data_IF_304105623350
#
_entry.id   IF_304105623350
#
_cell.length_a   1.000
_cell.length_b   1.000
_cell.length_c   1.000
_cell.angle_alpha   90.00
_cell.angle_beta   90.00
_cell.angle_gamma   90.00
#
_symmetry.space_group_name_H-M   'P 1'
#
loop_
_entity.id
_entity.type
_entity.pdbx_description
1 polymer ?
#
# COMPACT_ATOMS: atom_id res chain seq x y z
N UNK A 1 17.67 -22.63 9.73
CA UNK A 1 16.73 -22.00 10.45
C UNK A 1 17.95 -22.06 12.10
N UNK A 2 18.05 -20.81 12.77
CA UNK A 2 19.13 -20.47 13.58
C UNK A 2 19.21 -21.88 14.98
N UNK A 3 20.07 -21.61 15.67
CA UNK A 3 20.35 -22.55 17.10
C UNK A 3 19.49 -22.12 17.95
N UNK A 4 19.26 -20.74 18.00
CA UNK A 4 18.34 -20.21 19.24
C UNK A 4 17.09 -20.79 18.77
N UNK A 5 16.46 -20.13 17.57
CA UNK A 5 15.33 -20.61 17.39
C UNK A 5 15.06 -22.08 17.60
N UNK A 6 15.76 -22.78 17.11
CA UNK A 6 15.69 -24.62 17.50
C UNK A 6 15.84 -25.17 18.49
N UNK A 7 16.41 -24.23 19.59
CA UNK A 7 16.25 -24.14 20.98
C UNK A 7 15.28 -23.61 21.85
N UNK A 8 14.18 -22.70 21.16
CA UNK A 8 13.21 -21.79 22.20
C UNK A 8 14.08 -20.70 22.66
N UNK A 9 15.09 -21.02 22.19
CA UNK A 9 15.60 -19.38 23.52
C UNK A 9 15.20 -18.10 22.91
N UNK A 10 14.62 -17.17 23.49
CA UNK A 10 14.20 -15.82 23.39
C UNK A 10 15.31 -14.80 22.97
N UNK A 11 15.28 -14.70 21.22
CA UNK A 11 16.22 -13.60 20.89
C UNK A 11 15.48 -12.67 20.25
N UNK A 12 14.65 -11.59 21.09
CA UNK A 12 13.67 -10.29 19.78
C UNK A 12 14.01 -9.71 19.47
N UNK A 13 15.22 -8.88 20.35
CA UNK A 13 15.92 -8.08 19.39
C UNK A 13 16.81 -8.38 18.23
N UNK A 14 17.65 -9.54 17.96
CA UNK A 14 17.93 -9.72 16.83
C UNK A 14 17.34 -10.35 15.75
N UNK A 15 16.34 -11.29 15.80
CA UNK A 15 15.54 -11.78 15.20
C UNK A 15 14.18 -10.36 14.57
N UNK A 16 14.56 -9.25 15.26
CA UNK A 16 14.07 -7.94 14.91
C UNK A 16 14.70 -7.11 14.14
N UNK A 17 16.20 -6.89 14.00
CA UNK A 17 17.48 -6.42 13.47
C UNK A 17 17.41 -6.96 12.65
N UNK A 18 17.52 -8.50 12.38
CA UNK A 18 17.34 -9.29 10.80
C UNK A 18 16.15 -8.87 10.22
N UNK A 19 15.45 -9.32 10.32
CA UNK A 19 13.86 -8.91 9.82
C UNK A 19 14.23 -7.31 9.20
N UNK A 20 14.50 -6.76 9.86
CA UNK A 20 14.36 -5.10 9.65
C UNK A 20 15.16 -5.21 8.31
N UNK A 21 16.43 -5.83 8.31
CA UNK A 21 17.48 -5.60 7.42
C UNK A 21 16.90 -6.28 6.29
N UNK A 22 16.30 -7.51 6.14
CA UNK A 22 15.94 -7.83 5.21
C UNK A 22 15.06 -7.10 4.48
N UNK A 23 14.04 -6.87 5.17
CA UNK A 23 13.60 -5.55 4.79
C UNK A 23 13.28 -4.58 4.04
N UNK A 24 14.32 -3.99 4.68
CA UNK A 24 14.84 -2.72 3.59
C UNK A 24 15.95 -3.20 2.24
N UNK A 25 16.33 -4.19 2.21
CA UNK A 25 16.82 -4.67 1.13
C UNK A 25 16.25 -5.38 0.04
N UNK A 26 15.11 -5.79 0.35
CA UNK A 26 13.94 -6.46 -0.34
C UNK A 26 13.49 -5.38 -1.45
N UNK A 27 13.92 -6.03 -3.02
CA UNK A 27 13.21 -5.05 -3.73
C UNK A 27 11.77 -5.08 -3.84
N UNK A 28 10.94 -6.18 -3.56
CA UNK A 28 9.88 -6.32 -3.74
C UNK A 28 9.16 -6.85 -1.73
N UNK A 29 8.47 -6.00 -1.20
CA UNK A 29 7.92 -6.92 -0.23
C UNK A 29 6.60 -7.95 -0.28
N UNK A 30 5.70 -8.13 0.43
CA UNK A 30 4.77 -9.08 0.46
C UNK A 30 3.46 -8.08 1.00
N UNK A 31 3.40 -7.00 0.74
CA UNK A 31 2.54 -6.15 0.77
C UNK A 31 1.34 -5.60 -0.05
N UNK A 32 1.19 -6.65 -0.95
CA UNK A 32 0.01 -6.55 -1.86
C UNK A 32 -1.06 -7.04 -1.39
N UNK A 33 -1.33 -8.41 -0.49
CA UNK A 33 -1.97 -9.11 0.42
C UNK A 33 -2.68 -7.96 1.31
N UNK A 34 -1.38 -7.43 1.99
CA UNK A 34 -2.50 -5.97 2.62
C UNK A 34 -3.04 -5.17 2.31
N UNK A 35 -2.47 -4.32 0.86
CA UNK A 35 -3.37 -3.84 0.39
C UNK A 35 -4.68 -4.05 0.00
N UNK A 36 -4.59 -5.18 -0.96
CA UNK A 36 -6.02 -5.88 -1.37
C UNK A 36 -6.64 -5.80 -0.37
N UNK A 37 -6.53 -6.44 1.02
CA UNK A 37 -7.42 -6.54 2.16
C UNK A 37 -7.67 -5.19 2.62
N UNK A 38 -7.40 -3.97 2.77
CA UNK A 38 -7.62 -2.35 3.33
C UNK A 38 -8.11 -2.28 2.12
N UNK A 39 -8.28 -2.64 0.44
CA UNK A 39 -9.28 -2.30 -0.39
C UNK A 39 -10.41 -3.18 -0.22
N UNK A 40 -10.66 -4.13 0.04
CA UNK A 40 -11.70 -5.36 0.55
C UNK A 40 -12.57 -4.57 1.63
N UNK A 41 -11.91 -4.59 2.57
CA UNK A 41 -12.63 -4.10 3.55
C UNK A 41 -13.07 -2.17 4.06
N UNK A 42 -12.11 -1.76 3.12
CA UNK A 42 -12.10 0.02 3.58
C UNK A 42 -11.83 0.50 2.06
N UNK A 43 -12.25 0.06 0.80
CA UNK A 43 -11.86 0.73 -0.56
C UNK A 43 -10.73 2.12 -0.65
N UNK A 44 -9.65 1.23 0.41
CA UNK A 44 -8.75 2.09 0.49
C UNK A 44 -8.16 2.50 -0.92
N UNK A 45 -8.40 1.93 -2.04
CA UNK A 45 -7.51 1.65 -3.06
C UNK A 45 -6.01 0.70 -2.75
N UNK A 46 -5.22 0.47 -3.99
CA UNK A 46 -3.80 0.12 -4.03
C UNK A 46 -3.40 0.81 -5.50
N UNK A 47 -1.78 0.64 -5.59
CA UNK A 47 -1.21 0.88 -7.14
C UNK A 47 -0.98 -0.58 -7.59
N UNK A 48 -0.31 -0.30 -8.23
CA UNK A 48 0.02 -2.09 -9.31
C UNK A 48 1.55 -1.78 -10.10
N UNK A 49 2.06 -3.09 -9.66
CA UNK A 49 3.72 -2.96 -10.02
C UNK A 49 3.54 -2.98 -11.93
N UNK A 50 2.66 -2.92 -12.51
CA UNK A 50 2.60 -2.96 -13.90
C UNK A 50 2.09 -1.71 -14.45
N UNK A 51 2.23 -0.81 -13.55
CA UNK A 51 2.05 0.60 -14.54
C UNK A 51 1.33 1.43 -13.29
N UNK A 52 1.52 3.28 -13.48
CA UNK A 52 1.06 4.08 -12.55
C UNK A 52 -0.39 4.07 -12.37
N UNK A 53 -1.08 4.06 -11.03
CA UNK A 53 -2.61 4.82 -11.15
C UNK A 53 -3.12 4.11 -9.76
N UNK A 54 -4.19 4.78 -9.61
CA UNK A 54 -5.15 4.17 -8.15
C UNK A 54 -6.37 3.34 -8.18
N UNK A 55 -6.08 2.18 -7.96
CA UNK A 55 -7.17 1.38 -8.16
C UNK A 55 -7.64 0.90 -7.08
N UNK A 56 -9.15 0.75 -7.61
CA UNK A 56 -10.13 0.24 -6.63
C UNK A 56 -10.97 -1.13 -7.35
N UNK A 57 -10.91 -2.18 -6.51
CA UNK A 57 -11.52 -3.37 -7.01
C UNK A 57 -13.04 -3.49 -6.18
N UNK A 58 -13.91 -3.64 -7.49
CA UNK A 58 -15.07 -4.56 -6.88
C UNK A 58 -14.98 -6.06 -6.48
N UNK A 59 -15.04 -5.74 -5.15
CA UNK A 59 -14.26 -7.25 -5.00
C UNK A 59 -16.16 -8.50 -4.96
N UNK A 60 -16.95 -7.53 -4.60
CA UNK A 60 -18.26 -8.46 -4.47
C UNK A 60 -18.93 -8.76 -6.11
N UNK A 61 -18.28 -7.84 -6.92
CA UNK A 61 -18.71 -8.16 -8.14
C UNK A 61 -18.22 -9.34 -9.14
N UNK A 62 -19.02 -9.61 -10.20
CA UNK A 62 -18.44 -10.76 -11.04
C UNK A 62 -17.58 -10.10 -11.94
N UNK A 63 -16.30 -10.88 -12.06
CA UNK A 63 -15.08 -10.07 -12.74
C UNK A 63 -14.00 -9.62 -11.82
N UNK A 64 -14.37 -8.97 -10.76
CA UNK A 64 -14.16 -7.97 -10.68
C UNK A 64 -13.26 -6.58 -10.59
N UNK A 65 -14.43 -5.92 -11.36
CA UNK A 65 -14.06 -4.61 -11.98
C UNK A 65 -13.01 -3.81 -11.47
N UNK A 66 -11.80 -3.12 -12.29
CA UNK A 66 -11.60 -2.12 -11.05
C UNK A 66 -12.10 -1.01 -11.57
N UNK A 67 -11.61 -0.09 -10.68
CA UNK A 67 -12.02 1.59 -11.06
C UNK A 67 -10.64 1.99 -11.00
N UNK A 68 -9.89 2.61 -12.17
CA UNK A 68 -9.03 3.06 -12.23
C UNK A 68 -8.39 4.69 -11.92
N UNK A 69 -10.11 5.40 -11.70
CA UNK A 69 -10.16 6.79 -11.89
C UNK A 69 -10.30 7.52 -10.45
N UNK A 70 -9.90 7.09 -9.38
CA UNK A 70 -10.52 8.06 -8.41
C UNK A 70 -9.99 8.80 -7.68
N UNK A 71 -8.17 9.26 -8.08
CA UNK A 71 -7.61 10.53 -8.05
C UNK A 71 -7.01 11.31 -9.58
N UNK A 72 -7.96 10.72 -10.24
CA UNK A 72 -7.44 12.69 -11.45
C UNK A 72 -9.08 12.93 -10.56
N UNK A 73 -8.92 13.82 -9.84
CA UNK A 73 -10.31 15.06 -9.69
C UNK A 73 -9.83 15.92 -10.95
N UNK A 74 -11.23 15.57 -11.74
CA UNK A 74 -11.83 16.73 -12.40
C UNK A 74 -12.21 18.08 -11.47
N UNK A 75 -11.35 18.97 -11.87
CA UNK A 75 -11.53 20.21 -11.31
C UNK A 75 -13.31 20.04 -11.17
N UNK A 76 -13.40 20.31 -9.77
CA UNK A 76 -15.13 20.39 -9.39
C UNK A 76 -15.40 22.32 -10.00
N UNK A 77 -15.89 21.62 -11.03
CA UNK A 77 -16.87 23.16 -11.35
C UNK A 77 -17.40 24.30 -10.19
N UNK A 78 -16.92 25.14 -10.18
CA UNK A 78 -17.90 26.24 -10.01
C UNK A 78 -17.54 27.25 -8.75
N UNK A 79 -15.83 27.32 -8.81
CA UNK A 79 -15.50 28.55 -7.36
C UNK A 79 -14.38 29.37 -8.59
N UNK A 80 -14.09 30.25 -8.57
CA UNK A 80 -13.24 31.39 -9.23
C UNK A 80 -12.01 31.20 -7.66
N UNK A 81 -10.49 30.52 -8.10
CA UNK A 81 -9.71 30.87 -7.83
C UNK A 81 -8.87 31.78 -7.64
N UNK A 82 -9.07 32.45 -6.74
CA UNK A 82 -8.40 33.61 -5.95
C UNK A 82 -6.87 33.72 -5.76
N UNK A 83 -6.11 33.98 -6.90
CA UNK A 83 -4.48 33.75 -6.71
C UNK A 83 -4.37 34.35 -5.09
N UNK A 84 -3.77 33.93 -4.29
CA UNK A 84 -3.18 34.52 -3.14
C UNK A 84 -2.19 33.67 -2.52
N UNK A 85 -1.00 33.95 -2.62
CA UNK A 85 0.39 33.14 -2.80
C UNK A 85 0.64 33.00 -1.56
N UNK A 86 1.54 31.97 -1.19
CA UNK A 86 2.49 31.85 0.40
C UNK A 86 2.85 30.35 0.11
N UNK A 87 4.39 30.44 -0.19
CA UNK A 87 5.47 29.38 -0.28
C UNK A 87 4.93 28.93 1.64
N UNK A 88 5.38 27.37 1.44
CA UNK A 88 6.08 26.58 2.46
C UNK A 88 6.52 25.56 1.84
#
# INVERSE_FOLDING_TARGET
MSPATSQAIPAPAFTAALAAYDTLRAERLPTALIQGRRDFFGAHAYERADGPGTFHTHWGEHGRPENPDRVTSTPRTGRPQVTAGARL
#
